data_IF_025958145642
#
_entry.id   IF_025958145642
#
_cell.length_a   1.000
_cell.length_b   1.000
_cell.length_c   1.000
_cell.angle_alpha   90.00
_cell.angle_beta   90.00
_cell.angle_gamma   90.00
#
_symmetry.space_group_name_H-M   'P 1'
#
loop_
_entity.id
_entity.type
_entity.pdbx_description
1 polymer ?
#
# COMPACT_ATOMS: atom_id res chain seq x y z
N UNK A 1 -26.02 -7.04 -24.09
CA UNK A 1 -24.92 -7.34 -24.80
C UNK A 1 -23.43 -8.31 -24.41
N UNK A 2 -23.90 -8.46 -23.10
CA UNK A 2 -22.49 -9.58 -23.01
C UNK A 2 -22.95 -10.99 -23.15
N UNK A 3 -24.50 -11.72 -23.13
CA UNK A 3 -25.30 -12.56 -23.44
C UNK A 3 -24.66 -13.07 -25.13
N UNK A 4 -25.12 -12.04 -25.44
CA UNK A 4 -24.74 -11.61 -27.23
C UNK A 4 -23.38 -12.30 -27.68
N UNK A 5 -22.77 -11.70 -26.81
CA UNK A 5 -20.62 -11.85 -27.23
C UNK A 5 -20.85 -13.02 -26.54
N UNK A 6 -21.12 -13.77 -25.46
CA UNK A 6 -20.93 -14.81 -24.87
C UNK A 6 -21.79 -16.05 -26.33
N UNK A 7 -22.62 -16.11 -26.81
CA UNK A 7 -22.92 -16.81 -27.66
C UNK A 7 -22.53 -16.75 -29.03
N UNK A 8 -22.13 -15.76 -29.17
CA UNK A 8 -21.77 -15.19 -31.02
C UNK A 8 -20.54 -15.98 -30.89
N UNK A 9 -19.75 -15.89 -29.91
CA UNK A 9 -18.48 -15.88 -29.46
C UNK A 9 -17.66 -17.54 -29.19
N UNK A 10 -18.98 -18.06 -29.00
CA UNK A 10 -18.57 -19.77 -28.54
C UNK A 10 -17.50 -19.43 -27.33
N UNK A 11 -18.22 -18.92 -26.24
CA UNK A 11 -17.07 -18.42 -25.08
C UNK A 11 -16.99 -19.30 -24.40
N UNK A 12 -17.96 -20.11 -23.98
CA UNK A 12 -17.92 -21.49 -23.03
C UNK A 12 -16.95 -22.55 -23.66
N UNK A 13 -17.09 -22.21 -24.75
CA UNK A 13 -15.49 -23.51 -25.69
C UNK A 13 -14.28 -22.87 -25.12
N UNK A 14 -14.02 -21.20 -24.76
CA UNK A 14 -12.90 -20.96 -23.86
C UNK A 14 -12.90 -21.24 -22.56
N UNK A 15 -13.76 -21.04 -21.57
CA UNK A 15 -13.68 -21.63 -20.44
C UNK A 15 -13.40 -23.07 -20.63
N UNK A 16 -14.33 -23.99 -21.14
CA UNK A 16 -14.12 -25.34 -21.19
C UNK A 16 -12.64 -25.92 -21.57
N UNK A 17 -12.14 -25.12 -22.59
CA UNK A 17 -10.85 -25.30 -22.74
C UNK A 17 -9.92 -24.86 -21.53
N UNK A 18 -9.99 -23.68 -20.68
CA UNK A 18 -9.26 -23.44 -19.89
C UNK A 18 -9.27 -23.94 -18.48
N UNK A 19 -10.13 -25.20 -18.47
CA UNK A 19 -10.56 -25.48 -16.98
C UNK A 19 -9.92 -25.79 -15.83
N UNK A 20 -8.72 -26.65 -16.43
CA UNK A 20 -7.62 -27.50 -16.06
C UNK A 20 -7.07 -25.81 -15.29
N UNK A 21 -6.46 -24.94 -15.97
CA UNK A 21 -5.74 -23.56 -15.40
C UNK A 21 -6.28 -23.17 -14.12
N UNK A 22 -7.73 -22.54 -14.19
CA UNK A 22 -8.75 -21.92 -13.17
C UNK A 22 -8.98 -23.24 -12.34
N UNK A 23 -9.03 -24.87 -12.18
CA UNK A 23 -8.84 -26.27 -11.29
C UNK A 23 -7.53 -25.62 -10.28
N UNK A 24 -6.80 -25.78 -11.12
CA UNK A 24 -5.13 -25.73 -10.67
C UNK A 24 -5.47 -24.45 -9.73
N UNK A 25 -5.17 -22.94 -10.41
CA UNK A 25 -5.67 -21.78 -9.69
C UNK A 25 -6.22 -21.48 -8.09
N UNK A 26 -7.76 -22.53 -8.30
CA UNK A 26 -8.12 -22.85 -7.05
C UNK A 26 -7.95 -23.40 -6.06
N UNK A 27 -7.19 -24.76 -6.53
CA UNK A 27 -6.46 -25.61 -5.14
C UNK A 27 -4.99 -25.05 -5.15
N UNK A 28 -4.46 -23.99 -5.73
CA UNK A 28 -3.43 -23.39 -5.41
C UNK A 28 -3.39 -22.33 -4.14
N UNK A 29 -4.81 -21.81 -4.45
CA UNK A 29 -4.91 -20.72 -3.50
C UNK A 29 -5.68 -21.37 -2.77
N UNK A 30 -6.36 -22.10 -2.08
CA UNK A 30 -6.70 -22.84 -1.26
C UNK A 30 -5.75 -23.76 0.20
N UNK A 31 -4.71 -24.02 -0.74
CA UNK A 31 -3.39 -24.77 -0.11
C UNK A 31 -2.73 -23.80 0.15
N UNK A 32 -2.34 -22.64 -0.66
CA UNK A 32 -1.26 -21.61 -0.37
C UNK A 32 -1.84 -20.44 0.40
N UNK A 33 -3.17 -20.19 0.65
CA UNK A 33 -3.24 -19.07 1.29
C UNK A 33 -4.32 -19.06 2.23
N UNK A 34 -5.79 -20.19 2.30
CA UNK A 34 -6.79 -21.03 2.79
C UNK A 34 -6.59 -21.40 3.72
N UNK A 35 -5.59 -22.73 3.81
CA UNK A 35 -4.90 -23.65 4.39
C UNK A 35 -4.88 -23.34 5.86
N UNK A 36 -4.91 -21.81 6.65
CA UNK A 36 -4.72 -21.48 8.31
C UNK A 36 -5.78 -20.41 8.48
N UNK A 37 -6.61 -19.94 7.05
CA UNK A 37 -7.27 -18.85 7.26
C UNK A 37 -8.43 -19.02 8.45
N UNK A 38 -8.41 -18.14 9.11
CA UNK A 38 -9.44 -17.97 10.57
C UNK A 38 -10.37 -17.72 10.47
N UNK A 39 -11.28 -18.08 9.44
CA UNK A 39 -12.98 -17.90 9.32
C UNK A 39 -13.38 -16.94 11.02
N UNK A 40 -13.50 -17.96 11.80
CA UNK A 40 -14.02 -17.92 12.88
C UNK A 40 -13.47 -16.20 13.76
N UNK A 41 -12.52 -15.56 13.43
CA UNK A 41 -12.20 -14.64 14.16
C UNK A 41 -12.70 -13.64 13.62
N UNK A 42 -13.51 -13.15 12.51
CA UNK A 42 -14.09 -12.18 12.20
C UNK A 42 -15.38 -12.05 13.44
N UNK A 43 -16.37 -13.31 13.79
CA UNK A 43 -17.19 -12.99 14.27
C UNK A 43 -16.99 -12.91 16.13
N UNK A 44 -15.39 -13.40 16.45
CA UNK A 44 -14.88 -13.21 17.78
C UNK A 44 -14.21 -11.59 18.25
N UNK A 45 -13.93 -11.41 17.24
CA UNK A 45 -13.07 -9.71 17.09
C UNK A 45 -14.17 -8.92 17.06
N UNK A 46 -15.33 -9.32 15.37
CA UNK A 46 -16.08 -8.09 16.14
C UNK A 46 -17.01 -8.03 16.91
N UNK A 47 -17.26 -9.00 17.36
CA UNK A 47 -18.62 -9.78 18.51
C UNK A 47 -19.48 -9.64 17.86
N UNK A 48 -19.70 -9.24 16.01
CA UNK A 48 -20.99 -9.80 15.70
C UNK A 48 -20.92 -11.19 14.54
N UNK A 49 -22.00 -11.99 14.32
CA UNK A 49 -21.91 -12.75 12.93
C UNK A 49 -21.90 -12.40 11.96
N UNK A 50 -21.65 -13.11 11.14
CA UNK A 50 -21.20 -12.45 9.70
C UNK A 50 -22.79 -12.69 9.20
N UNK A 51 -23.39 -11.68 8.32
CA UNK A 51 -25.11 -12.01 7.80
C UNK A 51 -24.36 -12.27 6.22
N UNK A 52 -23.31 -12.44 5.81
CA UNK A 52 -22.93 -12.25 4.21
C UNK A 52 -22.52 -13.54 4.05
N UNK A 53 -22.97 -14.19 2.70
CA UNK A 53 -22.37 -15.03 2.37
C UNK A 53 -20.67 -14.39 2.05
N UNK A 54 -19.36 -15.24 2.15
CA UNK A 54 -18.44 -14.99 1.53
C UNK A 54 -17.68 -15.54 0.05
N UNK A 55 -17.66 -15.15 -0.95
CA UNK A 55 -17.08 -15.68 -2.41
C UNK A 55 -15.53 -14.69 -2.35
N UNK A 56 -14.64 -15.89 -3.28
CA UNK A 56 -13.62 -15.32 -3.56
C UNK A 56 -13.61 -15.79 -5.02
N UNK A 57 -13.05 -14.94 -5.88
CA UNK A 57 -13.12 -15.08 -7.45
C UNK A 57 -11.23 -14.26 -7.72
N UNK A 58 -11.09 -15.29 -8.31
CA UNK A 58 -9.70 -15.16 -9.09
C UNK A 58 -9.54 -15.07 -9.99
N UNK A 59 -9.20 -13.54 -10.22
CA UNK A 59 -9.32 -12.76 -11.70
C UNK A 59 -8.07 -12.85 -12.59
N UNK A 60 -7.77 -13.68 -13.35
CA UNK A 60 -7.27 -13.61 -14.48
C UNK A 60 -6.57 -12.42 -15.25
N UNK A 61 -8.06 -11.72 -15.43
CA UNK A 61 -8.15 -10.44 -16.57
C UNK A 61 -7.81 -9.59 -15.39
N UNK A 62 -7.31 -9.33 -14.25
CA UNK A 62 -7.14 -7.82 -13.47
C UNK A 62 -6.07 -7.52 -13.20
N UNK A 63 -4.56 -8.39 -13.49
CA UNK A 63 -3.46 -8.53 -13.54
C UNK A 63 -3.21 -8.53 -11.74
N UNK A 64 -2.51 -7.03 -10.89
CA UNK A 64 -2.45 -6.44 -9.77
C UNK A 64 -3.72 -6.20 -8.96
N UNK A 65 -4.87 -5.65 -10.01
CA UNK A 65 -6.24 -5.16 -9.38
C UNK A 65 -6.82 -6.26 -8.50
N UNK A 66 -7.01 -5.35 -7.49
CA UNK A 66 -7.95 -5.94 -6.16
C UNK A 66 -9.41 -4.96 -5.82
N UNK A 67 -10.54 -6.19 -5.73
CA UNK A 67 -11.64 -5.43 -5.37
C UNK A 67 -13.17 -6.40 -4.60
N UNK A 68 -13.00 -5.06 -3.46
CA UNK A 68 -14.18 -6.10 -2.61
C UNK A 68 -15.89 -5.40 -3.34
N UNK A 69 -16.39 -6.40 -3.98
CA UNK A 69 -17.64 -5.99 -4.52
C UNK A 69 -19.23 -6.61 -3.72
N UNK A 70 -19.73 -5.65 -3.41
CA UNK A 70 -21.03 -6.52 -2.44
C UNK A 70 -21.96 -6.24 -3.22
N UNK A 71 -22.87 -7.45 -3.04
CA UNK A 71 -24.31 -7.98 -4.10
C UNK A 71 -25.51 -8.05 -3.10
N UNK A 72 -26.32 -7.50 -3.25
CA UNK A 72 -27.67 -7.26 -2.48
C UNK A 72 -29.11 -8.25 -3.48
N UNK A 73 -28.99 -9.69 -3.57
CA UNK A 73 -29.66 -10.11 -4.30
C UNK A 73 -31.11 -10.25 -3.48
N UNK A 74 -32.60 -10.10 -4.13
CA UNK A 74 -33.77 -9.47 -3.59
C UNK A 74 -34.28 -10.18 -2.45
N UNK A 75 -33.67 -11.98 -2.58
CA UNK A 75 -33.93 -12.74 -1.84
C UNK A 75 -33.05 -14.01 -0.81
N UNK A 76 -31.93 -13.06 -0.69
CA UNK A 76 -30.96 -13.69 -0.29
C UNK A 76 -30.34 -12.98 0.44
N UNK A 77 -29.03 -13.78 1.03
CA UNK A 77 -28.11 -12.77 2.05
C UNK A 77 -27.02 -11.94 1.39
N UNK A 78 -27.01 -11.16 1.29
CA UNK A 78 -25.38 -10.38 0.82
C UNK A 78 -24.38 -11.33 0.53
N UNK A 79 -24.04 -11.24 -0.72
CA UNK A 79 -22.80 -11.75 -1.22
C UNK A 79 -21.52 -10.87 -1.11
N UNK A 80 -20.57 -11.13 -0.15
CA UNK A 80 -19.06 -10.53 -0.49
C UNK A 80 -18.67 -11.05 -1.16
N UNK A 81 -17.74 -10.75 -2.71
CA UNK A 81 -16.87 -10.72 -3.26
C UNK A 81 -15.55 -10.47 -2.85
N UNK A 82 -14.45 -11.19 -2.43
CA UNK A 82 -12.82 -10.44 -3.01
C UNK A 82 -12.65 -11.34 -4.13
N UNK A 83 -12.59 -9.75 -4.64
CA UNK A 83 -12.18 -10.36 -7.27
C UNK A 83 -10.65 -10.11 -6.44
N UNK A 84 -9.74 -10.86 -6.77
CA UNK A 84 -7.96 -11.11 -6.30
C UNK A 84 -7.86 -11.18 -7.41
N UNK A 85 -6.78 -10.45 -8.44
CA UNK A 85 -5.87 -10.55 -9.24
C UNK A 85 -4.89 -11.69 -9.10
N UNK A 86 -4.47 -12.23 -10.63
CA UNK A 86 -4.01 -13.32 -10.50
C UNK A 86 -2.26 -12.87 -11.54
N UNK A 87 -1.34 -12.21 -11.04
CA UNK A 87 0.03 -11.70 -11.35
C UNK A 87 1.41 -12.55 -11.12
N UNK A 88 1.38 -13.50 -10.73
CA UNK A 88 2.29 -14.60 -10.18
C UNK A 88 2.28 -15.43 -10.37
N UNK A 89 3.31 -16.17 -12.00
CA UNK A 89 3.10 -17.68 -12.22
C UNK A 89 4.39 -18.14 -12.06
N UNK A 90 4.37 -19.53 -12.25
CA UNK A 90 5.40 -20.41 -12.28
C UNK A 90 6.09 -20.65 -13.50
N UNK A 91 7.09 -21.22 -14.17
CA UNK A 91 7.81 -21.12 -15.16
C UNK A 91 7.02 -22.23 -16.36
N UNK A 92 5.97 -22.96 -15.41
CA UNK A 92 4.82 -23.31 -16.38
C UNK A 92 3.69 -23.00 -16.86
N UNK A 93 3.77 -21.72 -15.94
CA UNK A 93 2.36 -20.57 -16.46
C UNK A 93 1.63 -20.63 -15.46
N UNK A 94 1.77 -22.26 -14.16
CA UNK A 94 0.70 -22.01 -13.26
C UNK A 94 0.72 -20.64 -12.50
N UNK A 95 -0.76 -20.22 -11.99
CA UNK A 95 -0.65 -19.06 -11.02
C UNK A 95 -0.08 -19.74 -9.51
N UNK A 96 0.56 -18.77 -8.54
CA UNK A 96 0.92 -18.77 -8.06
C UNK A 96 0.47 -17.92 -7.09
N UNK A 97 0.24 -18.07 -5.66
CA UNK A 97 -0.17 -17.32 -4.95
C UNK A 97 1.08 -17.27 -2.95
N UNK A 98 1.45 -16.68 -2.95
CA UNK A 98 2.28 -16.34 -1.79
C UNK A 98 1.03 -15.58 -0.50
N UNK A 99 1.53 -16.71 0.51
CA UNK A 99 0.61 -15.80 1.40
C UNK A 99 0.49 -15.25 1.70
N UNK A 100 1.96 -14.75 2.09
CA UNK A 100 2.04 -13.28 3.21
C UNK A 100 1.55 -12.05 1.99
N UNK A 101 0.91 -12.17 0.76
CA UNK A 101 0.65 -11.25 -0.14
C UNK A 101 -0.71 -11.12 -0.15
N UNK A 102 -1.08 -12.63 -0.17
CA UNK A 102 -2.46 -12.68 -0.40
C UNK A 102 -3.56 -12.87 0.48
N UNK A 103 -3.29 -13.22 1.84
CA UNK A 103 -3.95 -13.30 2.80
C UNK A 103 -4.35 -12.15 3.46
N UNK A 104 -3.53 -10.97 3.68
CA UNK A 104 -3.42 -9.68 4.62
C UNK A 104 -4.49 -9.29 3.60
N UNK A 105 -4.52 -9.57 2.41
CA UNK A 105 -5.39 -8.76 1.41
C UNK A 105 -6.37 -9.32 1.13
N UNK A 106 -6.49 -10.92 1.55
CA UNK A 106 -7.83 -11.31 1.92
C UNK A 106 -9.32 -10.46 2.86
N UNK A 107 -7.77 -10.89 3.88
CA UNK A 107 -8.21 -10.24 5.48
C UNK A 107 -9.26 -8.60 5.23
N UNK A 108 -7.94 -7.74 4.28
CA UNK A 108 -8.80 -6.06 4.17
C UNK A 108 -10.04 -6.16 3.20
N UNK A 109 -10.19 -7.14 2.31
CA UNK A 109 -11.80 -7.34 1.77
C UNK A 109 -12.93 -7.68 2.84
N UNK A 110 -12.52 -8.27 3.45
CA UNK A 110 -13.42 -8.88 3.98
C UNK A 110 -13.73 -7.85 5.75
N UNK A 111 -13.12 -7.69 5.93
CA UNK A 111 -13.01 -6.20 7.14
C UNK A 111 -14.31 -5.31 6.51
N UNK A 112 -13.79 -4.63 5.71
CA UNK A 112 -14.94 -3.86 5.23
C UNK A 112 -16.34 -3.37 5.32
N UNK A 113 -16.92 -5.35 5.44
CA UNK A 113 -18.14 -5.20 5.81
C UNK A 113 -18.63 -5.10 7.28
N UNK A 114 -17.64 -5.26 8.27
CA UNK A 114 -17.60 -5.38 9.46
C UNK A 114 -17.24 -3.75 10.43
N UNK A 115 -16.96 -3.10 9.20
CA UNK A 115 -16.08 -1.29 9.43
C UNK A 115 -16.77 -0.56 8.30
N UNK A 116 -16.96 -0.53 7.52
CA UNK A 116 -17.43 0.43 6.27
C UNK A 116 -18.87 1.20 7.13
N UNK A 117 -19.94 0.42 7.23
CA UNK A 117 -21.51 0.68 7.92
C UNK A 117 -21.21 1.88 8.97
N UNK A 118 -20.25 0.90 10.16
CA UNK A 118 -20.42 2.21 11.30
C UNK A 118 -19.90 3.10 11.78
N UNK A 119 -19.29 4.16 10.41
CA UNK A 119 -19.21 5.10 10.03
C UNK A 119 -20.29 6.07 10.24
N UNK A 120 -21.27 5.39 9.29
CA UNK A 120 -22.77 5.80 9.10
C UNK A 120 -23.76 6.03 10.34
N UNK A 121 -23.84 5.38 11.66
CA UNK A 121 -24.10 5.16 12.39
C UNK A 121 -24.35 5.67 13.59
N UNK A 122 -25.16 6.31 14.33
CA UNK A 122 -25.86 6.95 15.24
C UNK A 122 -24.94 8.67 15.31
N UNK A 123 -25.17 9.19 13.79
CA UNK A 123 -23.90 10.21 13.89
C UNK A 123 -22.93 10.05 14.03
N UNK A 124 -22.08 8.97 14.15
CA UNK A 124 -20.82 9.10 14.22
C UNK A 124 -19.88 9.62 12.86
N UNK A 125 -20.49 9.85 11.42
CA UNK A 125 -20.36 10.78 10.86
C UNK A 125 -19.74 11.91 10.98
N UNK A 126 -20.48 12.68 11.41
CA UNK A 126 -21.02 14.19 12.14
C UNK A 126 -19.67 14.45 13.23
N UNK A 127 -19.31 13.25 14.41
CA UNK A 127 -18.64 13.10 15.07
C UNK A 127 -17.05 13.02 14.87
N UNK A 128 -16.99 12.98 13.47
CA UNK A 128 -15.75 12.62 13.09
C UNK A 128 -15.15 13.50 12.07
N UNK A 129 -16.04 14.70 11.71
CA UNK A 129 -16.05 14.95 10.57
C UNK A 129 -14.70 16.35 10.64
N UNK A 130 -14.80 16.94 11.56
CA UNK A 130 -13.80 17.88 11.44
C UNK A 130 -12.30 17.10 11.73
N UNK A 131 -12.32 16.20 12.48
CA UNK A 131 -11.31 15.55 12.68
C UNK A 131 -10.63 15.03 11.83
N UNK A 132 -11.53 14.37 10.98
CA UNK A 132 -11.20 13.33 9.57
C UNK A 132 -10.88 13.95 8.69
N UNK A 133 -11.45 15.54 8.32
CA UNK A 133 -11.00 16.59 7.22
C UNK A 133 -9.57 16.92 7.25
N UNK A 134 -9.72 17.49 8.68
CA UNK A 134 -7.87 18.13 9.07
C UNK A 134 -6.72 17.13 8.97
N UNK A 135 -7.32 15.96 9.41
CA UNK A 135 -6.06 14.72 8.66
C UNK A 135 -5.82 14.32 7.60
N UNK A 136 -7.16 13.91 6.52
CA UNK A 136 -7.17 14.05 5.49
C UNK A 136 -6.39 15.32 4.56
N UNK A 137 -6.87 16.70 4.62
CA UNK A 137 -6.10 17.62 3.96
C UNK A 137 -4.13 17.36 4.38
N UNK A 138 -3.78 17.11 5.32
CA UNK A 138 -2.66 16.81 5.37
C UNK A 138 -2.00 15.82 4.74
N UNK A 139 -2.49 14.60 4.39
CA UNK A 139 -2.10 13.42 3.63
C UNK A 139 -2.59 13.04 2.23
N UNK A 140 -3.25 13.99 2.07
CA UNK A 140 -4.40 14.54 0.70
C UNK A 140 -4.10 13.72 -0.71
N UNK A 141 -2.69 14.09 -0.82
CA UNK A 141 -1.92 13.72 -1.76
C UNK A 141 -1.56 12.50 -1.86
N UNK A 142 -1.13 11.88 -0.84
CA UNK A 142 -1.26 10.34 -0.67
C UNK A 142 -2.34 9.45 -0.79
N UNK A 143 -3.51 9.95 0.02
CA UNK A 143 -4.73 8.99 -0.02
C UNK A 143 -5.07 9.46 -1.39
N UNK A 144 -5.14 10.50 -2.36
CA UNK A 144 -5.75 9.93 -4.01
C UNK A 144 -4.72 9.12 -4.48
N UNK A 145 -3.82 9.04 -4.20
CA UNK A 145 -2.93 8.34 -4.87
C UNK A 145 -3.12 6.71 -4.50
N UNK A 146 -3.98 6.52 -4.06
CA UNK A 146 -4.52 5.35 -3.00
C UNK A 146 -5.78 4.94 -3.58
N UNK A 147 -6.51 6.48 -4.48
CA UNK A 147 -7.56 6.28 -4.93
C UNK A 147 -9.17 6.22 -3.96
N UNK A 148 -7.77 7.43 -2.55
CA UNK A 148 -8.83 6.91 -1.51
C UNK A 148 -9.20 8.90 -1.84
N UNK A 149 -10.32 9.35 -1.97
CA UNK A 149 -10.73 10.30 -2.90
C UNK A 149 -11.38 11.71 -1.54
N UNK A 150 -12.02 11.08 0.03
CA UNK A 150 -12.26 11.23 0.81
C UNK A 150 -11.88 10.97 2.48
N UNK A 151 -12.41 11.53 2.96
CA UNK A 151 -11.31 11.58 4.12
C UNK A 151 -12.40 10.27 4.98
N UNK A 152 -13.79 9.98 4.78
CA UNK A 152 -14.64 8.80 5.07
C UNK A 152 -13.76 7.47 4.53
N UNK A 153 -13.58 7.50 3.38
CA UNK A 153 -12.75 6.66 2.83
C UNK A 153 -11.27 6.18 3.60
N UNK A 154 -10.41 7.33 3.75
CA UNK A 154 -9.13 7.25 4.56
C UNK A 154 -9.28 6.60 6.25
N UNK A 155 -10.70 7.28 6.68
CA UNK A 155 -10.88 6.48 8.13
C UNK A 155 -11.27 4.80 8.00
N UNK A 156 -12.24 4.74 7.59
CA UNK A 156 -12.31 3.29 7.21
C UNK A 156 -11.53 2.52 6.54
N UNK A 157 -10.21 2.84 5.65
CA UNK A 157 -9.71 2.53 5.40
C UNK A 157 -8.34 1.65 6.32
N UNK A 158 -8.33 2.81 7.09
CA UNK A 158 -7.10 2.79 8.07
C UNK A 158 -7.78 1.71 9.35
N UNK A 159 -8.65 2.06 9.87
CA UNK A 159 -10.19 0.93 10.68
C UNK A 159 -9.51 -0.80 9.80
N UNK A 160 -9.91 -1.05 9.09
CA UNK A 160 -9.36 -1.95 8.26
C UNK A 160 -8.37 -2.75 8.51
N UNK A 161 -7.14 -1.66 7.98
CA UNK A 161 -5.79 -2.35 8.35
C UNK A 161 -5.29 -2.62 9.16
N UNK A 162 -6.11 -1.72 10.13
CA UNK A 162 -5.74 -2.10 11.55
C UNK A 162 -5.97 -3.31 12.27
N UNK A 163 -7.24 -3.70 11.69
CA UNK A 163 -7.87 -5.02 12.15
C UNK A 163 -6.74 -5.99 11.20
N UNK A 164 -6.45 -5.75 9.98
CA UNK A 164 -5.67 -6.79 9.71
C UNK A 164 -4.42 -7.41 10.34
N UNK A 165 -3.65 -6.18 11.11
CA UNK A 165 -2.99 -6.65 12.08
C UNK A 165 -2.94 -7.11 13.22
N UNK A 166 -4.09 -6.67 13.50
CA UNK A 166 -4.91 -7.75 14.61
C UNK A 166 -5.18 -9.50 14.05
N UNK A 167 -5.43 -9.32 13.27
CA UNK A 167 -5.82 -10.58 12.67
C UNK A 167 -4.88 -11.54 12.54
N UNK A 168 -3.58 -11.07 12.47
CA UNK A 168 -1.87 -11.44 12.53
C UNK A 168 -1.80 -11.48 14.07
N UNK A 169 -1.90 -10.76 14.69
CA UNK A 169 -1.31 -11.03 16.55
C UNK A 169 -2.14 -12.34 16.74
N UNK A 170 -3.57 -11.66 16.64
CA UNK A 170 -4.73 -13.27 17.41
C UNK A 170 -4.13 -14.69 16.48
N UNK A 171 -3.69 -14.16 15.18
CA UNK A 171 -3.32 -15.95 14.77
C UNK A 171 -1.87 -16.30 14.33
N UNK A 172 -1.34 -15.85 15.68
CA UNK A 172 0.35 -15.94 16.12
C UNK A 172 1.41 -15.67 14.90
N UNK A 173 0.93 -14.40 13.99
CA UNK A 173 2.45 -14.53 13.08
C UNK A 173 3.38 -13.98 13.59
N UNK A 174 4.73 -14.18 12.81
CA UNK A 174 6.10 -13.61 13.76
C UNK A 174 6.10 -11.64 14.32
N UNK A 175 6.19 -11.81 15.47
CA UNK A 175 6.90 -10.11 15.09
C UNK A 175 7.41 -9.30 14.14
N UNK A 176 8.28 -10.12 13.50
CA UNK A 176 8.47 -9.20 12.20
C UNK A 176 7.80 -9.10 10.88
N UNK A 177 6.55 -9.72 10.76
CA UNK A 177 5.60 -9.82 9.93
C UNK A 177 4.44 -8.08 10.42
N UNK A 178 4.40 -8.80 11.63
CA UNK A 178 3.25 -7.66 11.98
C UNK A 178 3.86 -6.56 12.23
N UNK A 179 5.29 -5.73 12.63
CA UNK A 179 5.95 -4.65 12.29
C UNK A 179 6.03 -4.17 11.16
N UNK A 180 6.55 -5.27 10.19
CA UNK A 180 6.58 -4.67 8.91
C UNK A 180 5.36 -4.26 8.18
N UNK A 181 3.78 -5.26 8.69
CA UNK A 181 2.86 -4.92 8.01
C UNK A 181 2.45 -3.42 8.53
N UNK A 182 2.96 -2.81 9.58
CA UNK A 182 2.61 -1.68 10.46
C UNK A 182 3.56 -0.68 9.78
N UNK A 183 4.80 -1.11 9.45
CA UNK A 183 5.47 -0.38 9.14
C UNK A 183 5.14 0.06 6.95
N UNK A 184 3.98 -0.81 6.47
CA UNK A 184 4.03 -1.13 5.18
C UNK A 184 2.72 0.09 4.93
N UNK A 185 1.66 0.07 5.93
CA UNK A 185 0.72 1.08 6.50
C UNK A 185 1.57 2.32 6.72
N UNK A 186 2.49 2.66 7.40
CA UNK A 186 3.33 3.64 7.75
C UNK A 186 3.46 4.81 6.44
N UNK A 187 4.27 3.84 5.70
CA UNK A 187 4.85 4.29 3.85
C UNK A 187 3.45 4.78 3.36
N UNK A 188 2.15 3.95 3.20
CA UNK A 188 1.45 4.25 2.33
C UNK A 188 0.40 5.90 3.37
N UNK A 189 1.66 6.32 4.37
CA UNK A 189 0.59 7.61 4.74
C UNK A 189 -0.26 7.39 6.02
N UNK A 190 -0.38 6.22 6.33
CA UNK A 190 -1.62 6.09 7.76
C UNK A 190 -0.35 6.09 8.54
N UNK A 191 -0.16 7.02 9.62
CA UNK A 191 1.19 7.16 10.22
C UNK A 191 0.86 7.10 11.66
N UNK A 192 -0.25 6.80 11.67
CA UNK A 192 -0.98 6.10 13.27
C UNK A 192 -1.08 5.29 13.40
N UNK A 193 -0.68 4.23 12.82
CA UNK A 193 -1.02 2.91 12.20
C UNK A 193 -1.26 2.00 13.49
N UNK A 194 1.03 2.26 14.37
CA UNK A 194 0.75 1.59 15.34
C UNK A 194 -0.22 2.10 16.97
N UNK A 195 -0.23 3.52 16.45
CA UNK A 195 -1.19 4.10 17.48
C UNK A 195 -2.68 3.51 17.75
N UNK A 196 -3.32 3.10 16.67
CA UNK A 196 -4.73 2.80 16.02
C UNK A 196 -4.49 1.30 16.41
N UNK A 197 -3.25 0.63 16.23
CA UNK A 197 -3.39 -1.12 16.77
C UNK A 197 -3.74 -1.11 17.93
N UNK A 198 -2.60 -0.26 18.92
CA UNK A 198 -2.35 -0.05 20.35
C UNK A 198 -3.89 -0.14 20.89
N UNK A 199 -4.37 0.87 20.24
CA UNK A 199 -6.14 1.25 20.36
C UNK A 199 -7.45 -0.17 20.51
N UNK A 200 -6.56 -0.64 19.68
CA UNK A 200 -7.84 -1.87 19.27
C UNK A 200 -7.02 -3.01 20.16
N UNK A 201 -6.06 -3.01 20.60
CA UNK A 201 -5.68 -3.90 21.71
C UNK A 201 -6.70 -3.55 23.34
N UNK A 202 -6.73 -2.15 23.62
CA UNK A 202 -7.56 -1.66 24.09
C UNK A 202 -9.02 -2.34 24.28
N UNK A 203 -9.62 -2.46 22.95
CA UNK A 203 -10.72 -3.24 22.48
C UNK A 203 -10.58 -4.22 23.01
N UNK A 204 -9.60 -5.17 22.81
CA UNK A 204 -9.59 -6.87 22.71
C UNK A 204 -9.22 -7.08 24.25
N UNK A 205 -8.58 -6.38 25.33
CA UNK A 205 -8.66 -6.81 26.23
C UNK A 205 -10.13 -6.16 27.45
N UNK A 206 -10.67 -5.45 26.68
CA UNK A 206 -11.79 -4.85 27.25
C UNK A 206 -13.32 -5.31 27.20
N UNK A 207 -13.25 -6.87 26.46
CA UNK A 207 -14.66 -7.32 25.70
C UNK A 207 -16.05 -7.11 26.72
N UNK A 208 -15.53 -7.75 27.82
CA UNK A 208 -16.71 -7.19 28.88
C UNK A 208 -17.57 -6.08 28.87
N UNK A 209 -16.44 -4.48 28.74
CA UNK A 209 -16.69 -3.15 28.58
C UNK A 209 -17.53 -3.04 27.21
N UNK A 210 -16.79 -3.70 26.09
CA UNK A 210 -16.97 -3.68 24.69
C UNK A 210 -17.71 -4.88 24.01
N UNK A 211 -18.18 -5.22 24.21
CA UNK A 211 -18.83 -6.79 23.14
C UNK A 211 -19.25 -6.63 22.06
N UNK A 212 -18.50 -5.35 21.21
CA UNK A 212 -18.77 -5.47 20.20
C UNK A 212 -17.96 -4.09 19.69
N UNK A 213 -17.09 -4.29 18.32
CA UNK A 213 -16.43 -3.38 17.52
C UNK A 213 -17.51 -1.58 17.37
N UNK A 214 -18.67 -2.09 17.00
CA UNK A 214 -19.80 -0.84 17.29
C UNK A 214 -19.85 -0.33 18.85
N UNK A 215 -19.48 -1.01 19.50
CA UNK A 215 -19.90 -0.42 20.77
C UNK A 215 -18.57 -0.21 21.98
N UNK A 216 -17.44 -0.04 20.45
CA UNK A 216 -16.27 0.93 20.87
C UNK A 216 -15.71 2.13 20.14
N UNK A 217 -16.60 2.14 19.16
CA UNK A 217 -16.74 3.42 18.10
C UNK A 217 -16.77 4.69 18.74
N UNK A 218 -17.31 5.08 20.28
CA UNK A 218 -16.75 6.16 20.58
C UNK A 218 -15.38 6.14 21.18
N UNK A 219 -14.37 5.55 21.29
CA UNK A 219 -13.15 5.44 22.10
C UNK A 219 -12.40 5.65 20.42
N UNK A 220 -12.90 5.45 19.12
CA UNK A 220 -12.14 5.58 18.29
C UNK A 220 -12.47 7.01 17.48
N UNK A 221 -14.22 7.54 17.91
CA UNK A 221 -13.78 9.15 17.56
C UNK A 221 -12.89 9.61 18.04
N UNK A 222 -12.81 9.47 19.71
CA UNK A 222 -11.91 9.94 20.68
C UNK A 222 -10.57 9.73 20.32
N UNK A 223 -9.84 8.94 19.99
CA UNK A 223 -8.89 8.44 19.02
C UNK A 223 -8.60 9.45 18.24
N UNK A 224 -9.40 9.92 16.90
CA UNK A 224 -9.20 10.42 15.66
C UNK A 224 -9.34 12.05 16.23
N UNK A 225 -9.97 12.85 17.41
CA UNK A 225 -10.19 14.03 17.82
C UNK A 225 -9.24 14.09 18.38
N UNK A 226 -8.15 13.15 18.92
CA UNK A 226 -6.72 13.42 19.95
C UNK A 226 -5.51 13.84 18.59
N UNK A 227 -5.71 12.67 17.41
CA UNK A 227 -5.15 12.48 16.64
C UNK A 227 -4.60 13.82 15.92
N UNK A 228 -6.05 14.48 15.25
CA UNK A 228 -5.81 15.50 14.64
C UNK A 228 -5.27 16.44 14.38
N UNK A 229 -4.73 17.37 16.01
CA UNK A 229 -4.52 18.20 16.22
C UNK A 229 -2.44 17.96 17.16
N UNK A 230 -2.67 16.75 16.78
CA UNK A 230 -1.15 16.26 16.59
C UNK A 230 -0.42 15.93 15.00
N UNK A 231 -1.41 15.60 13.64
CA UNK A 231 -0.76 15.24 12.57
C UNK A 231 0.36 15.71 12.11
N UNK A 232 0.58 17.33 12.04
CA UNK A 232 1.44 17.73 11.56
C UNK A 232 2.78 17.85 12.32
N UNK A 233 3.05 17.13 13.49
CA UNK A 233 4.56 16.75 14.34
C UNK A 233 4.29 15.44 13.79
N UNK A 234 3.38 14.58 13.72
CA UNK A 234 3.65 13.16 13.10
C UNK A 234 4.13 13.31 11.93
N UNK A 235 3.79 13.84 11.35
CA UNK A 235 4.77 14.36 9.65
C UNK A 235 5.78 14.42 9.73
N UNK A 236 6.30 15.50 10.20
CA UNK A 236 7.33 16.18 10.73
C UNK A 236 8.74 15.23 11.29
N UNK A 237 8.05 13.77 11.81
CA UNK A 237 8.71 13.22 12.79
C UNK A 237 9.29 12.11 11.59
N UNK A 238 8.03 11.55 11.02
CA UNK A 238 8.40 10.78 10.04
C UNK A 238 9.03 11.11 8.80
N UNK A 239 8.97 12.51 8.29
CA UNK A 239 9.80 12.76 7.21
C UNK A 239 11.44 13.19 7.89
N UNK A 240 11.53 13.25 9.03
CA UNK A 240 12.84 13.41 9.58
C UNK A 240 14.11 11.93 9.74
N UNK A 241 12.96 10.58 9.80
CA UNK A 241 13.26 10.00 9.40
C UNK A 241 13.55 9.04 7.42
N UNK A 242 13.14 9.99 7.16
CA UNK A 242 13.15 9.77 5.90
C UNK A 242 14.48 9.95 5.06
N UNK A 243 15.44 9.33 4.12
CA UNK A 243 16.86 9.22 3.49
C UNK A 243 16.44 10.96 2.77
N UNK A 244 17.77 11.62 2.44
CA UNK A 244 17.68 12.74 2.04
C UNK A 244 18.64 12.69 0.88
N UNK A 245 19.32 13.29 -0.43
CA UNK A 245 20.28 13.24 -0.85
C UNK A 245 20.61 15.04 -0.09
N UNK A 246 21.90 14.09 -0.05
CA UNK A 246 23.18 15.67 0.73
C UNK A 246 23.87 16.75 -0.35
N UNK A 247 24.32 15.84 -1.26
CA UNK A 247 24.96 16.32 -2.40
C UNK A 247 25.46 15.58 -3.17
N UNK A 248 25.96 16.44 -4.34
CA UNK A 248 26.36 15.89 -5.57
C UNK A 248 27.97 16.11 -6.03
N UNK A 249 28.87 15.19 -6.03
CA UNK A 249 30.10 14.89 -6.41
C UNK A 249 30.39 14.63 -7.83
N UNK A 250 30.96 15.45 -8.34
CA UNK A 250 31.09 16.93 -8.59
C UNK A 250 29.99 18.06 -8.37
N UNK A 251 29.62 18.78 -7.97
CA UNK A 251 28.61 19.71 -7.66
C UNK A 251 28.01 20.05 -8.66
N UNK A 252 27.01 19.32 -9.23
CA UNK A 252 26.28 19.85 -10.71
C UNK A 252 24.94 20.18 -10.03
N UNK A 253 24.21 19.62 -9.08
CA UNK A 253 23.11 19.89 -8.77
C UNK A 253 22.69 21.50 -8.74
N UNK A 254 21.93 21.97 -9.63
CA UNK A 254 21.09 23.29 -9.78
C UNK A 254 22.29 24.12 -10.13
N UNK A 255 23.28 23.95 -10.97
CA UNK A 255 24.58 24.52 -11.48
C UNK A 255 23.96 24.68 -13.51
N UNK A 256 24.64 26.01 -13.92
CA UNK A 256 23.85 26.26 -15.54
C UNK A 256 25.41 26.23 -16.02
N UNK A 257 26.52 25.45 -15.30
CA UNK A 257 27.92 25.99 -16.09
C UNK A 257 28.59 24.81 -15.61
N UNK A 258 27.97 23.01 -15.71
CA UNK A 258 28.39 22.12 -15.34
C UNK A 258 29.03 21.65 -16.80
N UNK A 259 30.39 20.99 -16.90
CA UNK A 259 31.70 21.00 -17.33
C UNK A 259 30.90 19.20 -18.36
N UNK A 260 30.59 19.06 -19.14
CA UNK A 260 30.04 18.07 -20.29
C UNK A 260 31.23 17.18 -20.20
N UNK A 261 32.17 17.72 -20.03
CA UNK A 261 33.73 16.36 -19.92
C UNK A 261 33.13 15.33 -18.44
N UNK A 262 32.42 15.93 -17.62
CA UNK A 262 32.53 15.06 -16.39
C UNK A 262 31.33 13.60 -16.82
N UNK A 263 31.98 12.64 -16.43
CA UNK A 263 31.70 11.14 -16.69
C UNK A 263 31.12 10.26 -15.49
N UNK A 264 30.96 10.77 -14.09
CA UNK A 264 31.28 10.04 -13.33
C UNK A 264 30.37 11.27 -12.28
N UNK A 265 29.37 11.15 -11.42
CA UNK A 265 28.52 11.58 -10.55
C UNK A 265 28.46 10.72 -9.52
N UNK A 266 28.63 11.22 -8.28
CA UNK A 266 28.23 10.19 -7.23
C UNK A 266 27.24 11.54 -6.28
N UNK A 267 26.14 10.81 -6.05
CA UNK A 267 25.20 10.71 -4.96
C UNK A 267 25.10 10.66 -4.04
N UNK A 268 25.60 11.66 -2.98
CA UNK A 268 25.76 11.53 -1.10
C UNK A 268 24.14 11.76 -0.75
N UNK A 269 23.94 10.74 0.01
CA UNK A 269 22.99 10.83 1.31
C UNK A 269 23.35 11.17 2.35
N UNK A 270 22.67 11.83 3.48
CA UNK A 270 22.20 12.14 4.83
C UNK A 270 22.56 10.54 5.83
N UNK A 271 22.13 9.71 5.18
CA UNK A 271 22.23 7.99 6.42
C UNK A 271 22.99 6.84 4.96
N UNK A 272 22.76 5.93 5.83
CA UNK A 272 23.30 4.43 5.26
C UNK A 272 21.87 4.18 4.34
N UNK A 273 22.08 3.70 3.25
CA UNK A 273 21.10 3.27 1.88
C UNK A 273 21.21 1.71 2.11
N UNK A 274 20.17 1.06 2.20
CA UNK A 274 19.71 -0.26 1.66
C UNK A 274 19.79 -0.59 -0.25
N UNK A 275 19.89 -1.75 -0.27
CA UNK A 275 20.09 -2.05 -1.69
C UNK A 275 18.64 -1.69 -2.09
N UNK A 276 19.15 -1.57 -3.26
CA UNK A 276 18.05 -0.59 -4.11
C UNK A 276 17.91 0.48 -4.75
N UNK A 277 18.06 1.15 -5.92
CA UNK A 277 17.73 2.01 -6.70
C UNK A 277 16.21 1.87 -7.40
N UNK A 278 15.97 3.64 -7.23
CA UNK A 278 14.92 4.21 -8.69
C UNK A 278 15.17 5.41 -9.41
N UNK A 279 15.54 5.30 -10.03
CA UNK A 279 15.69 6.63 -11.06
C UNK A 279 15.41 7.08 -12.40
N UNK A 280 14.46 7.86 -12.25
CA UNK A 280 13.33 8.09 -13.53
C UNK A 280 13.88 9.21 -14.49
N UNK A 281 13.35 9.09 -15.59
CA UNK A 281 13.52 10.26 -16.15
C UNK A 281 12.62 11.40 -16.09
N UNK A 282 12.96 12.68 -16.00
CA UNK A 282 12.70 14.07 -15.37
C UNK A 282 11.40 14.48 -16.38
N UNK A 283 10.72 15.44 -16.22
CA UNK A 283 9.74 16.11 -16.88
C UNK A 283 9.90 16.49 -18.18
N UNK A 284 11.45 16.74 -18.43
CA UNK A 284 12.45 17.53 -20.21
C UNK A 284 12.44 16.30 -20.85
N UNK A 285 11.86 15.20 -20.66
CA UNK A 285 12.13 13.65 -21.17
C UNK A 285 13.23 13.47 -21.69
N UNK A 286 13.52 11.91 -22.22
CA UNK A 286 14.63 10.82 -22.18
C UNK A 286 16.18 11.73 -22.78
N UNK A 287 15.45 12.71 -23.60
CA UNK A 287 16.95 13.21 -24.36
C UNK A 287 17.59 14.32 -23.52
N UNK A 288 16.94 14.61 -22.18
CA UNK A 288 17.70 15.62 -21.26
C UNK A 288 17.67 14.09 -19.81
N UNK A 289 17.98 13.25 -19.98
CA UNK A 289 18.45 12.21 -19.07
C UNK A 289 20.15 12.04 -19.16
N UNK A 290 20.72 12.46 -18.26
CA UNK A 290 21.89 12.27 -18.54
C UNK A 290 22.95 10.35 -18.26
N UNK A 291 22.32 10.05 -17.13
CA UNK A 291 22.68 8.30 -16.54
C UNK A 291 22.66 7.37 -17.62
N UNK A 292 24.23 6.74 -17.90
CA UNK A 292 24.38 5.73 -18.77
C UNK A 292 24.27 4.50 -18.22
N UNK A 293 24.86 4.71 -16.65
CA UNK A 293 24.89 3.22 -16.17
C UNK A 293 25.46 3.08 -14.73
N UNK A 294 24.35 2.48 -14.04
CA UNK A 294 24.87 2.69 -12.63
C UNK A 294 25.88 1.91 -12.22
N UNK A 295 26.83 2.33 -11.39
CA UNK A 295 28.15 1.91 -11.14
C UNK A 295 27.81 1.30 -9.50
N UNK A 296 27.06 1.91 -8.63
CA UNK A 296 26.72 0.93 -7.17
C UNK A 296 27.20 2.08 -6.09
N UNK A 297 26.73 1.14 -5.10
CA UNK A 297 27.07 2.42 -3.96
C UNK A 297 28.12 2.06 -3.31
N UNK A 298 28.62 3.47 -2.73
CA UNK A 298 30.18 3.66 -2.43
C UNK A 298 30.04 4.66 -0.72
N UNK A 299 31.14 4.51 -0.06
CA UNK A 299 30.94 5.24 1.31
C UNK A 299 30.06 4.46 2.43
N UNK A 300 30.12 3.00 2.61
CA UNK A 300 29.41 2.11 3.26
C UNK A 300 28.11 2.50 2.91
N UNK A 301 27.07 2.58 1.86
CA UNK A 301 25.71 2.98 1.15
C UNK A 301 25.59 4.21 1.48
N UNK A 302 26.34 5.36 1.53
CA UNK A 302 26.26 6.88 2.02
C UNK A 302 26.09 7.67 0.59
N UNK A 303 26.33 7.05 -0.21
CA UNK A 303 26.87 7.34 -1.48
C UNK A 303 26.77 6.63 -3.15
N UNK A 304 25.89 6.90 -4.48
CA UNK A 304 25.80 5.84 -5.16
C UNK A 304 26.35 6.80 -6.57
N UNK A 305 27.26 5.71 -7.21
CA UNK A 305 28.15 6.26 -8.22
C UNK A 305 27.17 6.04 -9.82
N UNK A 306 27.35 6.79 -10.43
CA UNK A 306 26.32 6.85 -11.95
C UNK A 306 27.18 7.77 -13.06
N UNK A 307 27.65 6.35 -13.76
CA UNK A 307 28.22 7.48 -15.24
C UNK A 307 27.23 8.42 -16.17
N UNK A 308 28.07 9.16 -16.56
CA UNK A 308 27.12 10.20 -17.09
C UNK A 308 27.64 10.07 -18.96
N UNK A 309 26.65 10.81 -19.69
CA UNK A 309 27.27 11.24 -20.84
C UNK A 309 26.13 12.08 -21.29
N UNK A 310 26.88 13.59 -21.50
CA UNK A 310 26.48 14.93 -21.45
C UNK A 310 27.21 15.68 -22.60
N UNK A 311 25.91 16.84 -23.13
CA UNK A 311 26.32 17.31 -24.42
C UNK A 311 26.69 18.38 -23.81
N UNK A 312 27.44 19.41 -24.84
CA UNK A 312 27.61 21.06 -23.95
C UNK A 312 26.00 21.71 -24.70
N UNK A 313 26.12 22.39 -23.85
CA UNK A 313 24.88 23.91 -23.61
C UNK A 313 23.24 23.01 -23.62
N UNK A 314 23.26 21.92 -23.01
CA UNK A 314 22.21 21.26 -22.51
C UNK A 314 21.41 21.24 -21.56
N UNK A 315 20.27 21.63 -20.93
CA UNK A 315 19.43 20.96 -19.64
C UNK A 315 19.62 19.97 -19.13
N UNK A 316 19.71 19.65 -18.17
CA UNK A 316 19.19 17.77 -17.66
C UNK A 316 18.65 17.47 -16.44
N UNK A 317 18.00 16.59 -16.91
CA UNK A 317 16.65 16.63 -15.61
C UNK A 317 16.54 14.89 -15.35
N UNK A 318 16.75 14.68 -13.89
CA UNK A 318 16.00 13.41 -13.24
C UNK A 318 15.75 13.47 -12.25
N UNK A 319 14.70 11.94 -11.53
CA UNK A 319 14.34 11.87 -10.45
C UNK A 319 14.65 10.54 -9.37
N UNK A 320 15.26 11.20 -8.08
CA UNK A 320 15.60 10.40 -7.41
C UNK A 320 14.06 9.39 -6.37
N UNK A 321 13.69 8.70 -6.45
CA UNK A 321 12.38 7.91 -5.91
C UNK A 321 12.09 7.54 -5.03
N UNK A 322 11.44 7.24 -3.92
CA UNK A 322 11.42 6.23 -3.02
C UNK A 322 10.59 5.06 -3.10
N UNK A 323 10.86 4.65 -4.34
CA UNK A 323 10.03 3.34 -5.05
C UNK A 323 11.25 2.12 -4.61
N UNK A 324 12.41 2.33 -4.50
CA UNK A 324 13.58 1.40 -4.13
C UNK A 324 14.60 2.27 -3.40
N UNK A 325 14.96 3.52 -3.59
CA UNK A 325 15.88 4.25 -2.79
C UNK A 325 14.95 4.08 -1.69
N UNK A 326 15.57 3.48 -0.15
CA UNK A 326 15.33 3.12 1.23
C UNK A 326 16.64 3.43 1.83
N UNK A 327 16.37 3.62 3.25
CA UNK A 327 17.18 3.92 4.28
C UNK A 327 17.53 2.34 4.46
N UNK A 328 18.40 2.33 5.32
CA UNK A 328 18.38 0.50 6.36
C UNK A 328 17.71 0.35 7.11
N UNK A 329 17.02 1.44 7.63
CA UNK A 329 15.43 1.22 8.16
C UNK A 329 14.56 0.77 7.47
N UNK A 330 14.69 1.28 5.89
CA UNK A 330 13.41 0.84 5.09
C UNK A 330 12.58 1.95 4.39
N UNK A 331 12.94 3.07 5.43
CA UNK A 331 12.31 4.77 5.08
C UNK A 331 12.73 5.23 4.12
N UNK A 332 11.10 5.26 2.89
CA UNK A 332 11.51 5.88 1.16
C UNK A 332 12.26 6.69 1.36
N UNK A 333 12.99 6.96 0.37
CA UNK A 333 13.94 8.12 -0.30
C UNK A 333 13.13 9.26 -0.34
N UNK A 334 13.16 10.49 0.38
CA UNK A 334 11.86 11.51 -0.11
C UNK A 334 12.12 11.89 -1.51
N UNK A 335 11.66 11.87 -2.47
CA UNK A 335 11.92 12.49 -3.96
C UNK A 335 12.34 13.27 -4.02
N UNK A 336 13.19 13.39 -4.79
CA UNK A 336 14.20 14.51 -5.30
C UNK A 336 14.72 14.80 -6.54
N UNK A 337 14.27 15.40 -7.62
CA UNK A 337 14.60 16.23 -8.58
C UNK A 337 15.83 17.08 -8.45
N UNK A 338 16.85 16.35 -9.68
CA UNK A 338 18.32 16.69 -9.87
C UNK A 338 18.30 17.22 -11.15
N UNK A 339 18.60 18.85 -10.92
CA UNK A 339 18.22 19.59 -12.61
C UNK A 339 19.57 20.06 -12.39
N UNK A 340 20.03 20.76 -13.69
CA UNK A 340 21.65 21.04 -14.15
C UNK A 340 21.78 21.52 -15.71
N UNK A 341 22.35 22.44 -15.80
CA UNK A 341 22.54 22.85 -17.34
C UNK A 341 24.44 22.86 -17.45
N UNK A 342 24.76 22.67 -18.67
CA UNK A 342 26.11 22.09 -19.33
C UNK A 342 26.43 23.49 -20.00
N UNK A 343 27.52 23.84 -19.72
CA UNK A 343 28.65 24.81 -20.26
C UNK A 343 28.55 24.88 -22.44
#
# INVERSE_FOLDING_TARGET
MLNQFYEKTDFQKFFDNHAGEYKNAEIEYQTSVLSDFNQDWYSKFYGKKANEDYKIILGYGNGGGNYGIKIHPEKSKTIVNAVVGVWSFDKEGNAKFDKNEFQPLLIHEFNHSFVNYILEMNGNTLKLENSGKIIYELVKKDMESQAYGNWETMINESLVRAAVVWYMIDNKYSQKDIDEEIFIQEKRKFLWMKELVDLLGMYQNNRKKYPSFESFYPEIISFYNKLAPRMKTIIADYEQKQPKVQSISPDVWNKNDVDPAIKEITINFDREMAEGVSISIGSTGKEHFPLKKLVGFVNDHTGITLLTEMKPNTEYEFVLTGNKFKSKEGYPLKETVIKFKTK
#
